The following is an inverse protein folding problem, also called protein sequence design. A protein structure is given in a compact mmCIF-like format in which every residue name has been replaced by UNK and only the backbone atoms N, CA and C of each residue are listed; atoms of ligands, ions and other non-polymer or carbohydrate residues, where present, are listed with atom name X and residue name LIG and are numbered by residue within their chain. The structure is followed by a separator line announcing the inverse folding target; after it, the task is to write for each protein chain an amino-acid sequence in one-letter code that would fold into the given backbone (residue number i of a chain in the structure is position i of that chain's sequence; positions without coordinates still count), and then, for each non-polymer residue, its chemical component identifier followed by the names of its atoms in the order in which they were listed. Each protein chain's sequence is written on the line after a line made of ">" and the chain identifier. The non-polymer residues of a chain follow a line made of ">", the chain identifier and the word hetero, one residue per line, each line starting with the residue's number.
data_IF_587382086358
#
_entry.id   IF_587382086358
#
_cell.length_a   1.000
_cell.length_b   1.000
_cell.length_c   1.000
_cell.angle_alpha   90.00
_cell.angle_beta   90.00
_cell.angle_gamma   90.00
#
_symmetry.space_group_name_H-M   'P 1'
#
loop_
_entity.id
_entity.type
_entity.pdbx_description
1 polymer ?
#
# COMPACT_ATOMS: atom_id res chain seq x y z
N UNK A 1 1.91 1.04 -2.06
CA UNK A 1 1.98 -0.13 -1.65
C UNK A 1 3.21 -0.61 -1.13
N UNK A 2 2.49 -1.31 0.14
CA UNK A 2 3.98 -1.74 1.28
C UNK A 2 4.00 -3.23 1.20
N UNK A 3 5.05 -3.46 1.28
CA UNK A 3 5.48 -4.39 1.51
C UNK A 3 5.94 -5.17 2.75
N UNK A 4 6.02 -6.47 2.72
CA UNK A 4 6.17 -7.04 4.62
C UNK A 4 7.28 -8.08 4.76
N UNK A 5 7.93 -8.54 5.15
CA UNK A 5 9.29 -9.57 5.73
C UNK A 5 8.37 -10.42 4.87
N UNK A 6 7.27 -11.03 4.66
CA UNK A 6 6.70 -12.40 4.70
C UNK A 6 6.42 -12.69 3.01
N UNK A 7 6.25 -11.36 2.06
CA UNK A 7 6.39 -11.29 0.72
C UNK A 7 4.75 -10.61 0.17
N UNK A 8 4.07 -10.64 1.70
CA UNK A 8 2.49 -9.83 1.48
C UNK A 8 2.79 -8.43 1.12
N UNK A 9 1.55 -8.00 0.43
CA UNK A 9 1.37 -7.24 -0.23
C UNK A 9 0.09 -5.89 0.72
N UNK A 10 0.42 -4.69 1.10
CA UNK A 10 -0.53 -4.10 1.46
C UNK A 10 -0.82 -2.45 0.25
N UNK A 11 -2.04 -2.55 0.02
CA UNK A 11 -2.26 -1.18 -0.77
C UNK A 11 -3.76 -0.42 -0.23
N UNK A 12 -3.03 1.13 -0.06
CA UNK A 12 -4.00 1.43 0.43
C UNK A 12 -3.58 3.19 -0.37
N UNK A 13 -4.71 3.76 -0.80
CA UNK A 13 -4.96 5.50 -0.48
C UNK A 13 -4.63 6.39 0.57
N UNK A 14 -3.76 7.25 0.69
CA UNK A 14 -3.19 8.38 1.98
C UNK A 14 -2.87 9.38 1.56
N UNK A 15 -3.14 10.52 2.07
CA UNK A 15 -2.36 12.20 2.15
C UNK A 15 -1.41 11.94 2.64
N UNK A 16 -0.96 11.41 3.55
CA UNK A 16 0.56 11.55 4.21
C UNK A 16 1.12 9.75 3.92
N UNK A 17 2.24 9.71 2.77
CA UNK A 17 2.79 7.99 2.72
C UNK A 17 3.84 7.95 3.78
N UNK A 18 4.75 9.23 4.30
CA UNK A 18 5.30 8.80 5.53
C UNK A 18 4.41 8.74 6.69
N UNK A 19 3.92 9.43 6.98
CA UNK A 19 3.16 9.09 8.44
C UNK A 19 2.41 7.82 8.35
N UNK A 20 2.38 7.25 7.52
CA UNK A 20 1.40 6.04 6.56
C UNK A 20 2.54 4.75 7.30
N UNK A 21 3.70 5.18 6.81
CA UNK A 21 4.69 4.12 6.95
C UNK A 21 4.67 3.87 8.45
N UNK A 22 4.94 5.11 8.82
CA UNK A 22 5.65 5.08 10.08
C UNK A 22 4.80 4.20 11.43
N UNK A 23 3.31 4.71 11.13
CA UNK A 23 2.43 4.45 11.72
C UNK A 23 2.30 2.62 11.72
N UNK A 24 2.71 2.29 10.30
CA UNK A 24 2.34 0.87 10.35
C UNK A 24 3.32 -0.48 10.64
N UNK A 25 4.72 0.66 11.13
CA UNK A 25 5.95 -0.12 11.42
C UNK A 25 6.20 -0.10 13.13
N UNK A 26 5.32 0.45 13.61
CA UNK A 26 4.71 0.45 15.07
C UNK A 26 4.60 -0.82 15.22
N UNK A 27 3.82 -1.53 14.67
CA UNK A 27 3.04 -3.06 14.87
C UNK A 27 1.71 -2.89 15.45
N UNK A 28 0.96 -1.94 15.92
CA UNK A 28 -0.39 -1.89 16.26
C UNK A 28 -1.45 -1.53 15.83
N UNK A 29 -1.36 -1.75 14.24
CA UNK A 29 -2.51 -2.38 13.36
C UNK A 29 -2.37 -3.81 12.91
N UNK A 30 -3.34 -4.18 12.97
CA UNK A 30 -2.97 -6.27 13.02
C UNK A 30 -3.60 -6.36 11.59
N UNK A 31 -4.03 -5.53 11.14
CA UNK A 31 -3.72 -6.43 10.00
C UNK A 31 -2.53 -6.22 8.53
N UNK A 32 -1.79 -5.09 8.98
CA UNK A 32 -0.47 -4.89 8.66
C UNK A 32 0.84 -5.72 9.54
N UNK A 33 0.66 -5.97 10.85
CA UNK A 33 1.27 -6.57 11.60
C UNK A 33 1.75 -8.27 10.73
N UNK A 34 0.67 -8.71 10.75
CA UNK A 34 0.92 -9.83 9.90
C UNK A 34 1.14 -10.27 8.65
N UNK A 35 1.76 -9.05 7.73
CA UNK A 35 2.70 -9.00 6.80
C UNK A 35 4.23 -9.33 7.09
N UNK A 36 4.45 -9.45 8.23
CA UNK A 36 6.02 -9.20 8.61
C UNK A 36 6.48 -7.73 8.98
N UNK A 37 7.39 -7.25 10.11
CA UNK A 37 7.51 -5.62 10.04
C UNK A 37 9.03 -5.99 9.21
N UNK A 38 9.88 -5.00 9.15
CA UNK A 38 9.31 -4.15 8.87
C UNK A 38 8.79 -3.98 7.61
N UNK A 39 7.72 -2.67 7.54
CA UNK A 39 6.80 -2.40 5.85
C UNK A 39 7.65 -1.30 5.22
N UNK A 40 8.40 -2.05 3.88
CA UNK A 40 9.05 -1.26 2.68
C UNK A 40 7.80 -0.79 2.16
N UNK A 41 7.88 0.53 1.46
CA UNK A 41 7.38 1.49 -0.19
C UNK A 41 8.17 0.34 -1.09
N UNK A 42 7.15 -0.20 -1.75
CA UNK A 42 7.86 -0.70 -2.90
C UNK A 42 7.38 0.26 -4.22
N UNK A 43 6.22 0.84 -4.37
CA UNK A 43 5.29 1.39 -5.20
C UNK A 43 4.41 2.76 -4.48
N UNK A 44 4.19 3.52 -5.55
CA UNK A 44 3.72 4.65 -5.18
C UNK A 44 3.34 5.46 -6.18
N UNK A 45 1.82 6.03 -6.35
CA UNK A 45 1.71 6.99 -7.61
C UNK A 45 0.71 8.32 -6.52
N UNK A 46 0.88 9.23 -7.27
CA UNK A 46 0.06 10.69 -7.37
C UNK A 46 -1.21 10.08 -7.98
N UNK A 47 -2.36 11.09 -7.23
CA UNK A 47 -3.47 11.40 -7.77
C UNK A 47 -4.00 12.75 -7.69
N UNK A 48 -4.74 13.51 -8.91
CA UNK A 48 -5.22 14.81 -8.08
C UNK A 48 -5.72 14.95 -6.54
N UNK A 49 -6.89 13.88 -6.94
CA UNK A 49 -8.03 13.84 -5.38
C UNK A 49 -7.84 12.48 -5.00
N UNK A 50 -8.20 12.89 -3.60
CA UNK A 50 -8.14 11.50 -2.69
C UNK A 50 -9.36 10.33 -3.38
N UNK A 51 -10.06 11.19 -3.54
CA UNK A 51 -11.43 10.47 -4.43
C UNK A 51 -11.00 9.85 -5.41
N UNK A 52 -9.74 10.17 -6.52
CA UNK A 52 -9.73 8.67 -7.51
C UNK A 52 -8.39 8.20 -6.71
N UNK A 53 -7.70 8.71 -6.27
CA UNK A 53 -6.54 7.56 -5.25
C UNK A 53 -7.69 6.28 -4.46
N UNK A 54 -8.71 6.47 -4.39
CA UNK A 54 -9.40 5.66 -3.18
C UNK A 54 -10.59 4.40 -4.38
N UNK A 55 -10.60 5.33 -5.54
CA UNK A 55 -11.57 4.53 -6.58
C UNK A 55 -9.75 3.58 -7.51
N UNK A 56 -9.06 4.06 -7.39
CA UNK A 56 -7.93 3.20 -7.90
C UNK A 56 -7.50 2.69 -6.57
N UNK A 57 -7.48 2.48 -6.19
CA UNK A 57 -7.25 1.84 -4.60
C UNK A 57 -7.99 0.40 -4.25
N UNK A 58 -9.02 0.81 -4.73
CA UNK A 58 -10.41 -0.67 -5.23
C UNK A 58 -10.38 -1.43 -6.37
N UNK A 59 -9.64 -0.85 -7.47
CA UNK A 59 -9.84 -1.38 -8.61
C UNK A 59 -8.55 -2.30 -8.48
N UNK A 60 -7.00 -1.60 -8.05
CA UNK A 60 -6.18 -2.57 -7.72
C UNK A 60 -6.81 -3.34 -6.74
N UNK A 61 -6.83 -3.61 -6.02
CA UNK A 61 -7.89 -4.56 -5.07
C UNK A 61 -8.42 -5.60 -5.72
N UNK A 62 -9.35 -5.11 -6.39
CA UNK A 62 -10.11 -5.98 -7.35
C UNK A 62 -9.03 -7.26 -8.40
N UNK A 63 -7.97 -6.94 -8.73
CA UNK A 63 -7.20 -7.61 -9.45
C UNK A 63 -6.43 -8.88 -8.55
N UNK A 64 -6.60 -8.74 -7.62
CA UNK A 64 -5.82 -9.81 -6.40
C UNK A 64 -4.67 -10.32 -7.01
N UNK A 65 -3.78 -9.20 -7.99
CA UNK A 65 -2.74 -9.93 -8.81
C UNK A 65 -1.61 -8.32 -8.09
N UNK A 66 -0.48 -8.59 -7.20
CA UNK A 66 -0.16 -7.35 -5.96
C UNK A 66 1.13 -7.15 -7.58
N UNK A 67 1.99 -8.43 -8.57
CA UNK A 67 2.97 -7.61 -9.02
C UNK A 67 2.29 -6.79 -10.04
N UNK A 68 1.10 -6.63 -10.96
CA UNK A 68 -0.03 -5.85 -11.61
C UNK A 68 -0.35 -4.68 -11.13
N UNK A 69 -0.71 -4.88 -10.00
CA UNK A 69 -0.37 -3.76 -9.24
C UNK A 69 0.28 -2.54 -9.21
N UNK A 70 1.64 -3.52 -8.62
CA UNK A 70 2.61 -2.34 -8.61
C UNK A 70 3.28 -2.04 -9.70
N UNK A 71 3.44 -2.64 -11.18
CA UNK A 71 3.57 -2.26 -12.24
C UNK A 71 2.68 -0.68 -12.42
N UNK A 72 1.52 -1.20 -12.39
CA UNK A 72 0.39 0.35 -12.54
C UNK A 72 0.93 1.16 -11.47
N UNK A 73 1.56 1.10 -10.48
CA UNK A 73 1.62 2.06 -9.28
C UNK A 73 3.23 2.50 -9.68
N UNK A 74 3.89 2.03 -10.40
CA UNK A 74 5.58 2.49 -10.80
C UNK A 74 5.29 3.01 -11.89
N UNK A 75 4.10 3.01 -13.27
CA UNK A 75 3.76 3.97 -13.85
C UNK A 75 3.85 5.20 -13.98
#
# INVERSE_FOLDING_TARGET
>A
MLQGTKGRYYIHATEDLTARVARHNTGMVHSTKRLGLPLVLVASREFPTIAEALTEERRLKRWKNPQKAMAYLQE
#
